data_IF_844376494704
#
_entry.id   IF_844376494704
#
_cell.length_a   1.000
_cell.length_b   1.000
_cell.length_c   1.000
_cell.angle_alpha   90.00
_cell.angle_beta   90.00
_cell.angle_gamma   90.00
#
_symmetry.space_group_name_H-M   'P 1'
#
loop_
_entity.id
_entity.type
_entity.pdbx_description
1 polymer ?
#
# COMPACT_ATOMS: atom_id res chain seq x y z
N UNK A 1 5.67 -7.52 -16.79
CA UNK A 1 4.51 -7.72 -15.20
C UNK A 1 5.90 -7.88 -14.65
N UNK A 2 5.76 -7.29 -13.06
CA UNK A 2 6.40 -7.33 -12.00
C UNK A 2 5.74 -8.17 -11.33
N UNK A 3 6.25 -9.52 -10.95
CA UNK A 3 6.17 -10.59 -9.92
C UNK A 3 6.68 -10.61 -9.01
N UNK A 4 5.89 -9.78 -8.19
CA UNK A 4 6.74 -9.80 -6.84
C UNK A 4 5.95 -10.55 -5.97
N UNK A 5 6.28 -10.82 -4.41
CA UNK A 5 5.19 -10.87 -3.23
C UNK A 5 4.47 -9.77 -3.07
N UNK A 6 3.32 -9.30 -2.56
CA UNK A 6 2.72 -8.43 -2.24
C UNK A 6 1.38 -8.91 -1.04
N UNK A 7 0.99 -7.79 -0.45
CA UNK A 7 0.29 -8.13 0.31
C UNK A 7 -0.21 -6.56 1.05
N UNK A 8 -1.36 -6.08 0.72
CA UNK A 8 -2.57 -5.11 1.38
C UNK A 8 -2.98 -5.05 2.68
N UNK A 9 -2.53 -4.91 3.65
CA UNK A 9 -2.98 -4.25 5.13
C UNK A 9 -4.21 -3.53 5.46
N UNK A 10 -5.37 -3.83 5.41
CA UNK A 10 -6.76 -3.29 5.53
C UNK A 10 -7.47 -3.41 6.70
N UNK A 11 -8.82 -2.81 6.80
CA UNK A 11 -9.21 -2.73 7.98
C UNK A 11 -10.86 -1.97 7.92
N UNK A 12 -11.23 -2.49 9.04
CA UNK A 12 -13.10 -2.03 8.83
C UNK A 12 -13.35 -0.93 9.35
N UNK A 13 -12.03 0.22 9.56
CA UNK A 13 -11.99 1.92 9.82
C UNK A 13 -11.11 1.94 10.43
N UNK A 14 -10.86 3.58 10.86
CA UNK A 14 -9.77 4.14 11.00
C UNK A 14 -9.44 3.99 12.32
N UNK A 15 -8.31 3.99 12.57
CA UNK A 15 -7.96 3.54 14.22
C UNK A 15 -7.57 2.03 14.61
N UNK A 16 -8.13 1.32 13.97
CA UNK A 16 -7.81 -0.16 14.07
C UNK A 16 -6.89 -1.17 14.06
N UNK A 17 -5.99 0.07 13.57
CA UNK A 17 -4.21 -0.45 13.78
C UNK A 17 -3.53 -0.61 12.63
N UNK A 18 -4.07 -0.49 11.63
CA UNK A 18 -3.54 -0.95 10.47
C UNK A 18 -2.02 -0.68 9.99
N UNK A 19 -1.60 1.03 10.42
CA UNK A 19 -0.67 1.45 10.44
C UNK A 19 0.52 0.12 11.41
N UNK A 20 0.02 -0.08 12.32
CA UNK A 20 0.97 -0.60 13.58
C UNK A 20 1.20 -1.81 12.86
N UNK A 21 0.25 -3.05 12.12
CA UNK A 21 0.55 -4.03 11.72
C UNK A 21 1.50 -3.92 10.18
N UNK A 22 1.21 -2.72 10.04
CA UNK A 22 1.91 -2.64 8.46
C UNK A 22 3.40 -2.50 8.96
N UNK A 23 3.80 -1.55 9.71
CA UNK A 23 5.02 -0.91 10.14
C UNK A 23 5.81 -2.36 10.53
N UNK A 24 4.67 -3.15 11.71
CA UNK A 24 5.77 -4.04 12.20
C UNK A 24 6.06 -5.16 11.18
N UNK A 25 5.41 -5.52 10.27
CA UNK A 25 5.64 -6.05 9.29
C UNK A 25 6.92 -5.80 8.61
N UNK A 26 6.74 -4.94 7.85
CA UNK A 26 7.84 -4.00 7.20
C UNK A 26 9.02 -4.21 8.14
N UNK A 27 8.99 -3.64 9.44
CA UNK A 27 10.43 -4.49 10.24
C UNK A 27 10.51 -5.70 10.34
N UNK A 28 9.53 -6.65 10.44
CA UNK A 28 10.04 -8.00 10.67
C UNK A 28 10.94 -8.72 8.98
N UNK A 29 10.35 -8.11 7.98
CA UNK A 29 10.22 -8.81 6.87
C UNK A 29 12.22 -7.71 6.76
N UNK A 30 12.21 -6.87 6.67
CA UNK A 30 13.74 -5.98 6.79
C UNK A 30 14.60 -6.48 7.22
N UNK A 31 14.39 -6.92 8.86
CA UNK A 31 14.84 -7.74 9.99
C UNK A 31 15.69 -9.16 9.59
N UNK A 32 14.95 -9.83 7.89
CA UNK A 32 14.72 -11.08 7.71
C UNK A 32 15.67 -10.37 6.53
N UNK A 33 16.21 -9.74 6.24
CA UNK A 33 17.02 -9.34 5.39
C UNK A 33 16.70 -9.02 3.50
N UNK A 34 15.24 -8.85 4.13
CA UNK A 34 14.21 -8.22 2.38
C UNK A 34 14.21 -7.53 2.15
N UNK A 35 14.54 -6.95 1.25
CA UNK A 35 14.05 -5.31 0.53
C UNK A 35 13.05 -5.46 0.51
N UNK A 36 12.41 -4.21 0.99
CA UNK A 36 10.94 -3.80 1.47
C UNK A 36 10.54 -3.17 0.55
N UNK A 37 9.42 -2.87 -0.31
CA UNK A 37 9.07 -1.71 -0.48
C UNK A 37 7.46 -1.15 0.23
N UNK A 38 7.82 0.18 0.77
CA UNK A 38 6.61 0.41 1.44
C UNK A 38 5.55 0.89 0.37
N UNK A 39 4.14 0.94 0.47
CA UNK A 39 2.99 1.68 -0.07
C UNK A 39 2.21 2.53 0.77
N UNK A 40 1.29 3.15 0.21
CA UNK A 40 0.08 4.13 1.28
C UNK A 40 -1.15 4.06 0.08
N UNK A 41 -2.22 3.58 0.52
CA UNK A 41 -3.70 3.73 0.04
C UNK A 41 -3.74 5.46 0.23
N UNK A 42 -3.88 6.24 -1.04
CA UNK A 42 -4.86 7.37 -0.72
C UNK A 42 -3.28 8.75 -0.41
N UNK A 43 -4.08 9.66 -0.22
CA UNK A 43 -2.72 10.94 -0.27
C UNK A 43 -2.36 11.15 1.22
N UNK A 44 -2.35 10.26 2.13
CA UNK A 44 -1.43 10.54 3.00
C UNK A 44 -0.17 10.21 3.11
N UNK A 45 0.70 11.32 3.17
CA UNK A 45 2.12 11.42 2.72
C UNK A 45 2.73 10.96 4.33
N UNK A 46 2.53 11.41 5.80
CA UNK A 46 2.95 11.08 6.71
C UNK A 46 3.24 9.26 6.71
N UNK A 47 2.58 8.51 6.54
CA UNK A 47 2.50 7.70 7.07
C UNK A 47 3.52 6.18 5.79
N UNK A 48 4.05 7.43 4.89
CA UNK A 48 5.38 7.01 3.93
C UNK A 48 6.79 7.56 4.39
N UNK A 49 6.06 8.15 5.10
CA UNK A 49 7.75 8.28 6.33
C UNK A 49 8.05 7.45 7.15
N UNK A 50 6.92 6.99 7.91
CA UNK A 50 6.91 6.11 8.60
C UNK A 50 7.55 4.54 7.51
N UNK A 51 7.07 4.51 6.74
CA UNK A 51 7.31 3.52 5.94
C UNK A 51 8.84 3.63 5.43
N UNK A 52 9.24 4.70 4.84
CA UNK A 52 10.40 5.15 4.44
C UNK A 52 11.93 4.82 5.72
N UNK A 53 11.38 4.90 7.16
CA UNK A 53 12.60 5.21 7.87
C UNK A 53 12.63 4.05 8.33
N UNK A 54 10.73 2.71 8.30
CA UNK A 54 11.36 1.37 8.68
C UNK A 54 11.74 0.45 7.76
N UNK A 55 12.04 0.43 6.57
CA UNK A 55 11.88 -0.21 5.52
C UNK A 55 13.85 0.67 4.94
N UNK A 56 14.24 1.60 5.16
CA UNK A 56 15.40 2.66 4.79
C UNK A 56 14.86 2.58 2.81
N UNK A 57 13.94 2.32 2.39
CA UNK A 57 13.37 2.46 0.95
C UNK A 57 12.68 3.69 1.20
N UNK A 58 12.54 4.12 -0.07
CA UNK A 58 11.52 5.66 -0.56
C UNK A 58 10.06 4.82 -0.66
N UNK A 59 9.17 5.07 0.69
CA UNK A 59 7.25 4.60 0.07
C UNK A 59 6.79 5.07 -0.63
N UNK A 60 5.97 5.04 -1.24
CA UNK A 60 4.90 5.58 -2.24
C UNK A 60 3.28 5.31 -2.24
N UNK A 61 2.50 6.71 -2.31
CA UNK A 61 1.37 6.53 -2.16
C UNK A 61 0.71 5.84 -3.63
N UNK A 62 -0.13 5.23 -3.54
CA UNK A 62 -1.12 4.38 -4.70
C UNK A 62 -2.75 5.17 -4.11
N UNK A 63 -2.54 6.40 -4.74
CA UNK A 63 -3.44 7.21 -4.61
C UNK A 63 -4.80 7.18 -5.99
N UNK A 64 -5.91 6.66 -5.57
CA UNK A 64 -6.61 6.52 -6.61
C UNK A 64 -7.77 7.95 -6.60
N UNK A 65 -8.02 8.56 -6.26
CA UNK A 65 -8.39 10.15 -6.97
C UNK A 65 -6.96 10.68 -7.43
N UNK A 66 -6.07 10.53 -7.05
CA UNK A 66 -5.14 11.88 -8.17
C UNK A 66 -4.72 10.65 -9.32
N UNK A 67 -4.33 9.27 -8.96
CA UNK A 67 -3.93 8.60 -10.25
C UNK A 67 -5.34 7.72 -10.68
N UNK A 68 -4.88 7.95 -12.23
CA UNK A 68 -6.00 6.72 -12.76
C UNK A 68 -5.56 5.31 -12.40
N UNK A 69 -6.46 4.17 -13.19
CA UNK A 69 -5.76 2.84 -12.54
C UNK A 69 -4.49 2.31 -12.85
N UNK A 70 -4.18 2.84 -14.72
CA UNK A 70 -3.22 2.83 -15.14
C UNK A 70 -2.04 3.62 -14.26
N UNK A 71 -2.31 4.52 -13.69
CA UNK A 71 -0.81 5.18 -13.14
C UNK A 71 -0.67 4.52 -11.83
N UNK A 72 -2.29 3.89 -11.07
CA UNK A 72 -2.01 3.48 -9.99
C UNK A 72 -0.61 2.32 -10.33
N UNK A 73 -0.99 1.43 -11.85
CA UNK A 73 -0.60 0.48 -11.96
C UNK A 73 0.89 0.43 -11.96
N UNK A 74 1.31 1.57 -13.20
CA UNK A 74 2.49 1.99 -13.62
C UNK A 74 3.48 2.34 -11.77
N UNK A 75 2.81 3.12 -11.00
CA UNK A 75 3.32 3.41 -9.80
C UNK A 75 3.71 2.41 -8.64
N UNK A 76 2.88 1.44 -8.74
CA UNK A 76 3.30 0.26 -8.00
C UNK A 76 4.70 -0.34 -9.09
N UNK A 77 4.45 -0.82 -9.98
CA UNK A 77 5.33 -1.58 -10.86
C UNK A 77 6.57 -0.83 -10.61
N UNK A 78 6.81 0.44 -11.44
CA UNK A 78 8.05 1.07 -10.80
C UNK A 78 8.79 1.35 -9.55
N UNK A 79 7.78 1.43 -8.26
CA UNK A 79 8.21 1.35 -7.46
C UNK A 79 8.42 0.22 -6.46
N UNK A 80 8.06 -0.80 -7.01
CA UNK A 80 8.11 -2.69 -6.58
C UNK A 80 9.73 -3.05 -7.10
N UNK A 81 10.02 -2.08 -8.18
CA UNK A 81 11.70 -2.63 -8.77
C UNK A 81 12.73 -2.35 -8.25
N UNK A 82 13.25 -4.03 -7.94
CA UNK A 82 14.69 -4.22 -7.02
C UNK A 82 13.95 -4.37 -5.72
N UNK A 83 12.93 -4.56 -5.24
CA UNK A 83 12.20 -5.25 -4.00
C UNK A 83 11.75 -6.60 -4.42
N UNK A 84 12.44 -7.22 -2.93
CA UNK A 84 11.68 -8.91 -2.57
C UNK A 84 10.60 -9.00 -2.39
N UNK A 85 9.58 -7.91 -1.67
CA UNK A 85 8.23 -7.65 -1.28
C UNK A 85 7.88 -6.40 -0.94
N UNK A 86 6.27 -6.06 -1.96
CA UNK A 86 5.30 -5.28 -1.21
C UNK A 86 4.38 -5.37 -0.08
N UNK A 87 4.53 -4.21 0.61
CA UNK A 87 3.17 -3.94 1.64
C UNK A 87 2.63 -2.91 1.51
N UNK A 88 1.63 -2.80 1.61
CA UNK A 88 0.61 -1.67 0.77
C UNK A 88 -0.15 -1.35 2.69
N UNK A 89 -0.37 -0.34 2.55
CA UNK A 89 -1.41 0.04 3.83
C UNK A 89 -2.34 0.93 3.16
N UNK A 90 -3.42 0.24 3.47
CA UNK A 90 -4.95 0.60 2.87
C UNK A 90 -5.08 2.05 4.09
N UNK A 91 -6.49 2.62 3.40
CA UNK A 91 -6.89 3.98 4.10
C UNK A 91 -8.25 3.54 4.70
N UNK A 92 -8.84 4.33 5.20
CA UNK A 92 -9.94 4.27 6.01
C UNK A 92 -10.24 2.74 6.34
N UNK A 93 -11.67 2.33 6.36
CA UNK A 93 -12.54 1.22 5.80
C UNK A 93 -11.60 0.27 4.39
N UNK A 94 -11.92 -1.16 4.38
CA UNK A 94 -11.84 -1.60 3.15
C UNK A 94 -12.26 -0.97 1.86
N UNK A 95 -13.29 -1.22 2.06
CA UNK A 95 -14.69 -0.56 0.93
C UNK A 95 -15.02 0.89 1.12
N UNK A 96 -14.00 2.05 1.68
CA UNK A 96 -14.61 3.40 1.66
C UNK A 96 -13.70 4.10 0.84
N UNK A 97 -14.46 4.20 -0.29
CA UNK A 97 -13.95 5.34 -1.08
C UNK A 97 -14.44 6.68 -0.93
N UNK A 98 -15.00 7.52 -2.30
CA UNK A 98 -15.12 8.56 -2.29
C UNK A 98 -15.75 9.49 -3.70
N UNK A 99 -15.52 8.78 -4.70
CA UNK A 99 -16.17 8.48 -5.96
C UNK A 99 -17.55 8.94 -5.50
N UNK A 100 -18.60 8.96 -6.72
CA UNK A 100 -19.86 9.23 -6.80
C UNK A 100 -20.24 7.59 -6.63
N UNK A 101 -20.02 6.50 -6.70
CA UNK A 101 -20.62 5.08 -6.39
C UNK A 101 -20.02 4.54 -4.81
N UNK A 102 -19.24 5.41 -4.32
CA UNK A 102 -18.59 4.88 -2.97
C UNK A 102 -17.02 3.93 -2.72
N UNK A 103 -17.58 3.41 -4.06
CA UNK A 103 -16.01 2.58 -3.93
C UNK A 103 -15.44 2.79 -4.99
N UNK A 104 -14.97 3.71 -5.87
CA UNK A 104 -14.09 4.55 -6.44
C UNK A 104 -12.82 5.34 -5.04
N UNK A 105 -11.96 5.23 -5.38
CA UNK A 105 -10.95 5.08 -4.54
C UNK A 105 -11.06 4.54 -3.32
N UNK A 106 -11.04 3.42 -3.23
CA UNK A 106 -10.95 2.15 -2.02
C UNK A 106 -9.67 1.53 -2.32
N UNK A 107 -9.36 1.01 -0.70
CA UNK A 107 -8.53 -0.11 -0.69
C UNK A 107 -8.86 -1.12 -1.06
N UNK A 108 -10.05 -1.52 -1.27
CA UNK A 108 -10.48 -2.78 -2.21
C UNK A 108 -10.27 -2.35 -3.92
N UNK A 109 -10.56 -1.18 -4.36
CA UNK A 109 -9.83 -0.79 -5.56
C UNK A 109 -8.13 -1.14 -6.05
N UNK A 110 -8.19 -0.61 -5.19
CA UNK A 110 -6.37 -0.44 -5.19
C UNK A 110 -5.52 -1.78 -5.30
N UNK A 111 -6.27 -2.81 -4.73
CA UNK A 111 -6.11 -3.79 -4.11
C UNK A 111 -5.86 -5.04 -5.43
N UNK A 112 -7.11 -4.80 -5.95
CA UNK A 112 -7.41 -5.03 -7.14
C UNK A 112 -6.93 -4.41 -8.05
N UNK A 113 -6.46 -3.71 -8.37
CA UNK A 113 -5.32 -3.00 -9.80
C UNK A 113 -4.64 -3.62 -10.03
N UNK A 114 -3.43 -3.60 -8.49
CA UNK A 114 -2.12 -4.66 -8.27
C UNK A 114 -2.25 -5.94 -8.35
N UNK A 115 -3.66 -6.77 -7.82
CA UNK A 115 -3.74 -7.63 -8.07
C UNK A 115 -3.02 -8.28 -6.66
N UNK A 116 -3.38 -7.90 -5.71
CA UNK A 116 -2.49 -8.05 -4.27
C UNK A 116 -3.74 -9.08 -3.47
N UNK A 117 -3.26 -10.09 -2.51
CA UNK A 117 -4.24 -10.46 -1.11
C UNK A 117 -4.19 -9.16 -0.50
N UNK A 118 -5.25 -9.44 0.54
CA UNK A 118 -5.55 -8.41 1.33
C UNK A 118 -5.77 -9.73 3.06
N UNK A 119 -4.81 -8.58 3.87
CA UNK A 119 -5.26 -8.88 5.56
C UNK A 119 -6.22 -8.44 6.09
#
# INVERSE_FOLDING_TARGET
>A
MVTIPRLVIAGTHSGVGKTSVTLGLMAAFKKRGLVVQGFKVGPDYIDTGHHTIVTGRLARNLDPYLMSPRETISSFVRGSAGADIAVIEGVMGLFDGGGPSGKDSSTAQVAGLIKAPIL
#
